data_IF_048510366011
#
_entry.id   IF_048510366011
#
_cell.length_a   1.000
_cell.length_b   1.000
_cell.length_c   1.000
_cell.angle_alpha   90.00
_cell.angle_beta   90.00
_cell.angle_gamma   90.00
#
_symmetry.space_group_name_H-M   'P 1'
#
loop_
_entity.id
_entity.type
_entity.pdbx_description
1 polymer ?
#
# COMPACT_ATOMS: atom_id res chain seq x y z
N UNK A 1 2.96 -11.00 19.88
CA UNK A 1 1.71 -10.52 18.97
C UNK A 1 2.46 -10.94 17.47
N UNK A 2 1.75 -11.62 17.27
CA UNK A 2 1.96 -12.10 15.70
C UNK A 2 0.98 -10.90 14.91
N UNK A 3 1.91 -10.84 13.52
CA UNK A 3 1.77 -10.39 12.26
C UNK A 3 0.02 -9.48 11.67
N UNK A 4 1.03 -8.41 12.05
CA UNK A 4 0.86 -7.16 11.29
C UNK A 4 1.62 -7.37 10.32
N UNK A 5 1.69 -7.53 8.81
CA UNK A 5 2.10 -7.82 7.69
C UNK A 5 1.84 -6.59 6.56
N UNK A 6 0.99 -5.53 7.15
CA UNK A 6 0.75 -4.43 6.37
C UNK A 6 0.87 -3.04 7.76
N UNK A 7 1.00 -2.53 7.78
CA UNK A 7 1.35 -0.66 8.43
C UNK A 7 1.06 0.24 7.02
N UNK A 8 0.17 1.06 7.84
CA UNK A 8 0.06 2.24 6.41
C UNK A 8 -0.06 3.64 7.29
N UNK A 9 1.02 4.47 7.16
CA UNK A 9 1.19 5.83 7.83
C UNK A 9 0.36 6.84 6.38
N UNK A 10 0.05 7.83 7.09
CA UNK A 10 -0.78 9.20 5.94
C UNK A 10 0.10 10.17 6.52
N UNK A 11 0.96 11.15 5.52
CA UNK A 11 0.86 12.13 5.71
C UNK A 11 -0.06 13.26 5.08
N UNK A 12 -0.95 13.77 5.58
CA UNK A 12 -2.41 14.46 4.58
C UNK A 12 -2.63 15.81 5.34
N UNK A 13 -3.26 16.85 4.22
CA UNK A 13 -3.22 18.01 4.78
C UNK A 13 -4.46 18.27 5.92
N UNK A 14 -4.70 19.49 6.41
CA UNK A 14 -5.99 19.18 7.44
C UNK A 14 -7.50 19.30 6.51
N UNK A 15 -7.04 19.73 5.37
CA UNK A 15 -8.36 19.56 4.41
C UNK A 15 -8.68 17.97 3.95
N UNK A 16 -8.27 16.91 3.89
CA UNK A 16 -7.88 15.22 3.87
C UNK A 16 -8.09 14.56 4.60
N UNK A 17 -7.18 14.88 5.49
CA UNK A 17 -7.49 13.89 6.91
C UNK A 17 -8.67 13.31 7.55
N UNK A 18 -9.78 13.77 7.14
CA UNK A 18 -11.05 13.52 7.65
C UNK A 18 -11.28 12.30 6.85
N UNK A 19 -10.82 12.66 5.81
CA UNK A 19 -10.78 11.33 4.45
C UNK A 19 -10.08 9.97 4.52
N UNK A 20 -9.12 10.63 4.97
CA UNK A 20 -7.98 9.38 4.83
C UNK A 20 -7.81 8.37 6.12
N UNK A 21 -8.99 7.14 6.04
CA UNK A 21 -9.04 6.38 7.35
C UNK A 21 -7.77 4.97 6.83
N UNK A 22 -6.85 5.01 6.58
CA UNK A 22 -5.67 4.68 6.81
C UNK A 22 -5.88 3.30 7.18
N UNK A 23 -6.40 3.06 8.51
CA UNK A 23 -6.63 1.86 9.19
C UNK A 23 -7.86 1.29 8.54
N UNK A 24 -8.75 1.07 7.98
CA UNK A 24 -9.67 0.83 7.31
C UNK A 24 -9.09 -0.43 6.13
N UNK A 25 -7.87 0.51 5.37
CA UNK A 25 -7.23 -0.07 4.24
C UNK A 25 -6.60 -0.81 5.41
N UNK A 26 -5.57 -0.79 6.26
CA UNK A 26 -4.68 -1.76 6.75
C UNK A 26 -5.13 -3.38 7.05
N UNK A 27 -6.34 -3.13 8.14
CA UNK A 27 -6.91 -3.79 8.76
C UNK A 27 -7.87 -4.93 7.54
N UNK A 28 -8.25 -4.41 6.46
CA UNK A 28 -8.71 -4.83 5.36
C UNK A 28 -7.84 -5.58 4.88
N UNK A 29 -6.60 -5.26 4.07
CA UNK A 29 -5.07 -5.77 3.94
C UNK A 29 -4.40 -6.89 4.91
N UNK A 30 -4.48 -6.27 5.65
CA UNK A 30 -3.68 -7.34 7.05
C UNK A 30 -4.84 -8.86 7.18
N UNK A 31 -6.36 -8.57 6.85
CA UNK A 31 -7.26 -9.54 6.72
C UNK A 31 -7.29 -10.45 5.51
N UNK A 32 -7.25 -10.18 3.86
CA UNK A 32 -7.12 -10.46 2.76
C UNK A 32 -5.90 -11.12 2.36
N UNK A 33 -4.88 -10.21 2.57
CA UNK A 33 -3.29 -10.66 1.42
C UNK A 33 -2.25 -10.82 3.08
N UNK A 34 -2.87 -12.63 3.74
CA UNK A 34 -1.24 -12.46 4.28
C UNK A 34 -0.35 -12.72 3.31
N UNK A 35 0.75 -12.09 3.94
CA UNK A 35 2.20 -12.16 3.43
C UNK A 35 2.86 -13.55 2.96
N UNK A 36 2.63 -14.44 3.82
CA UNK A 36 3.22 -15.64 3.72
C UNK A 36 2.83 -16.24 2.79
N UNK A 37 1.19 -16.34 2.37
CA UNK A 37 0.91 -17.36 1.55
C UNK A 37 1.25 -16.94 0.05
N UNK A 38 2.16 -15.75 -0.58
CA UNK A 38 3.19 -15.74 -1.37
C UNK A 38 4.79 -15.73 -1.23
N UNK A 39 5.03 -15.99 -0.18
CA UNK A 39 6.70 -16.67 -0.11
C UNK A 39 7.16 -16.08 1.39
N UNK A 40 8.39 -16.11 1.44
CA UNK A 40 8.83 -16.15 2.82
C UNK A 40 10.22 -14.97 3.06
N UNK A 41 10.09 -14.61 1.34
CA UNK A 41 11.00 -12.92 1.17
C UNK A 41 10.33 -11.60 1.97
N UNK A 42 8.97 -11.95 2.36
CA UNK A 42 8.70 -10.10 2.98
C UNK A 42 7.67 -11.00 3.85
N UNK A 43 7.99 -10.34 5.29
CA UNK A 43 7.49 -10.28 6.45
C UNK A 43 6.36 -9.01 6.76
N UNK A 44 6.68 -8.02 5.84
CA UNK A 44 6.14 -6.74 6.32
C UNK A 44 6.25 -5.83 5.02
N UNK A 45 5.26 -4.97 4.78
CA UNK A 45 5.02 -3.68 4.03
C UNK A 45 4.70 -2.75 4.47
N UNK A 46 5.36 -1.95 4.69
CA UNK A 46 4.86 -0.10 5.53
C UNK A 46 4.71 0.58 4.15
N UNK A 47 3.42 1.16 4.28
CA UNK A 47 2.92 2.02 3.30
C UNK A 47 2.97 3.71 3.46
N UNK A 48 3.07 4.09 3.02
CA UNK A 48 2.94 5.71 3.08
C UNK A 48 2.40 6.27 2.12
N UNK A 49 1.23 6.71 2.63
CA UNK A 49 0.46 7.89 1.35
C UNK A 49 0.94 9.00 2.19
N UNK A 50 0.92 9.72 1.16
CA UNK A 50 1.31 11.56 1.11
C UNK A 50 0.65 12.22 -0.05
N UNK A 51 -0.06 12.82 1.02
CA UNK A 51 -0.82 13.99 -0.12
C UNK A 51 -0.17 15.26 -0.45
N UNK A 52 1.05 15.14 -0.19
CA UNK A 52 1.95 16.14 -0.56
C UNK A 52 2.04 15.74 -2.45
N UNK A 53 1.94 16.94 -2.66
CA UNK A 53 2.45 17.27 -4.67
C UNK A 53 4.18 17.41 -4.76
N UNK A 54 5.04 17.44 -3.86
CA UNK A 54 6.64 17.03 -4.19
C UNK A 54 6.95 15.46 -3.85
N UNK A 55 5.73 14.35 -3.24
CA UNK A 55 6.08 13.14 -3.08
C UNK A 55 6.09 12.65 -3.99
N UNK A 56 7.51 11.69 -4.21
CA UNK A 56 7.59 10.88 -5.57
C UNK A 56 7.09 9.56 -5.24
N UNK A 57 5.97 8.91 -6.31
CA UNK A 57 6.18 7.33 -5.92
C UNK A 57 7.47 6.48 -5.85
N UNK A 58 7.57 5.49 -4.86
CA UNK A 58 8.86 4.83 -4.65
C UNK A 58 8.73 3.47 -3.74
N UNK A 59 9.34 2.98 -4.12
CA UNK A 59 9.63 1.62 -3.04
C UNK A 59 11.19 1.52 -2.58
N UNK A 60 11.62 0.79 -1.33
CA UNK A 60 12.84 0.25 -0.42
C UNK A 60 12.24 -1.17 -0.07
N UNK A 61 13.24 -1.87 -0.39
CA UNK A 61 13.26 -3.08 0.26
C UNK A 61 14.22 -3.47 0.85
N UNK A 62 13.95 -4.04 2.02
CA UNK A 62 15.14 -4.15 2.69
C UNK A 62 15.18 -5.47 3.57
N UNK A 63 15.97 -6.84 2.05
CA UNK A 63 16.28 -8.22 2.38
C UNK A 63 16.71 -8.55 4.13
N UNK A 64 17.43 -7.99 5.23
CA UNK A 64 17.30 -8.45 6.41
C UNK A 64 16.72 -8.36 7.24
N UNK A 65 15.57 -7.34 6.64
CA UNK A 65 14.10 -7.27 7.76
C UNK A 65 12.90 -7.96 7.11
N UNK A 66 13.37 -8.14 5.75
CA UNK A 66 12.46 -8.54 4.79
C UNK A 66 10.96 -7.81 4.74
N UNK A 67 11.50 -6.59 5.47
CA UNK A 67 10.42 -5.03 4.96
C UNK A 67 10.55 -4.37 3.51
N UNK A 68 9.50 -4.22 2.70
CA UNK A 68 8.97 -3.54 1.88
C UNK A 68 8.39 -1.93 2.44
N UNK A 69 8.96 -0.86 1.76
CA UNK A 69 8.68 0.40 2.11
C UNK A 69 8.16 0.72 0.89
N UNK A 70 6.94 1.58 1.12
CA UNK A 70 5.84 1.98 -0.10
C UNK A 70 6.25 3.59 0.13
N UNK A 71 6.26 4.65 -0.75
CA UNK A 71 5.90 6.05 -0.50
C UNK A 71 4.83 5.88 -1.42
N UNK A 72 3.60 6.28 -1.31
CA UNK A 72 2.38 6.86 -2.36
C UNK A 72 2.05 7.98 -2.52
N UNK A 73 2.07 9.05 -3.47
CA UNK A 73 1.68 10.14 -3.31
C UNK A 73 0.08 10.05 -4.03
N UNK A 74 -0.47 10.94 -3.53
CA UNK A 74 -2.27 10.23 -3.01
C UNK A 74 -3.00 12.09 -4.61
N UNK A 75 -3.89 12.70 -4.90
CA UNK A 75 -4.22 13.66 -5.39
C UNK A 75 -4.80 14.40 -4.59
N UNK A 76 -4.70 15.41 -4.06
CA UNK A 76 -5.16 16.25 -2.88
C UNK A 76 -6.37 16.57 -3.95
N UNK A 77 -6.81 17.06 -4.80
CA UNK A 77 -7.80 17.97 -5.39
C UNK A 77 -8.68 16.55 -5.03
N UNK A 78 -8.47 15.70 -6.33
CA UNK A 78 -9.66 14.35 -6.19
C UNK A 78 -10.02 13.87 -4.49
N UNK A 79 -9.35 13.75 -3.21
CA UNK A 79 -9.28 13.43 -2.24
C UNK A 79 -10.37 14.78 -1.65
N UNK A 80 -10.33 15.85 -2.10
CA UNK A 80 -11.14 16.33 -0.96
C UNK A 80 -12.20 16.53 -1.21
N UNK A 81 -13.00 16.12 -2.68
CA UNK A 81 -14.55 15.87 -2.99
C UNK A 81 -14.72 14.66 -2.99
N UNK A 82 -13.89 13.98 -2.19
CA UNK A 82 -14.25 12.11 -2.27
C UNK A 82 -15.22 11.78 -1.41
N UNK A 83 -15.90 11.06 -0.90
CA UNK A 83 -16.68 10.16 -0.42
C UNK A 83 -15.51 9.32 0.48
N UNK A 84 -16.19 8.36 1.14
CA UNK A 84 -15.15 8.11 2.21
C UNK A 84 -15.07 6.34 1.33
N UNK A 85 -15.61 5.56 0.45
CA UNK A 85 -15.43 5.00 -0.50
C UNK A 85 -14.59 5.01 -1.46
N UNK A 86 -15.16 6.14 -2.10
CA UNK A 86 -13.47 6.55 -3.29
C UNK A 86 -12.77 7.15 -2.91
N UNK A 87 -12.16 7.39 -1.81
CA UNK A 87 -11.10 7.30 -0.86
C UNK A 87 -10.34 6.22 -0.50
N UNK A 88 -11.07 4.89 -0.22
CA UNK A 88 -10.14 3.84 -0.03
C UNK A 88 -10.14 3.11 -1.65
N UNK A 89 -10.88 3.45 -2.59
CA UNK A 89 -10.40 3.26 -3.70
C UNK A 89 -9.20 4.04 -4.36
N UNK A 90 -8.95 5.54 -4.24
CA UNK A 90 -8.27 6.02 -4.96
C UNK A 90 -6.76 5.41 -4.24
N UNK A 91 -6.71 5.31 -2.85
CA UNK A 91 -5.96 4.87 -2.28
C UNK A 91 -5.62 3.82 -2.76
N UNK A 92 -6.15 2.44 -2.82
CA UNK A 92 -5.97 0.72 -3.15
C UNK A 92 -5.44 1.01 -4.84
N UNK A 93 -6.07 1.82 -5.52
CA UNK A 93 -5.65 2.16 -6.90
C UNK A 93 -4.14 2.44 -7.18
N UNK A 94 -3.98 3.85 -6.30
CA UNK A 94 -2.48 4.12 -5.75
C UNK A 94 -1.70 3.20 -5.46
N UNK A 95 -2.16 2.53 -4.42
CA UNK A 95 -1.65 1.25 -4.47
C UNK A 95 -1.00 -0.08 -5.56
N UNK A 96 -1.84 -0.47 -6.06
CA UNK A 96 -2.00 -1.34 -6.76
C UNK A 96 -1.21 -0.64 -8.14
N UNK A 97 -0.73 0.51 -8.69
CA UNK A 97 0.42 1.60 -9.60
C UNK A 97 1.34 1.08 -8.58
N UNK A 98 1.87 1.54 -7.47
CA UNK A 98 3.25 1.60 -7.09
C UNK A 98 3.91 0.12 -7.16
N UNK A 99 2.61 -0.97 -6.89
CA UNK A 99 2.93 -2.55 -6.52
C UNK A 99 3.84 -2.70 -7.98
N UNK A 100 2.51 -2.21 -9.02
CA UNK A 100 2.99 -2.71 -10.82
C UNK A 100 4.34 -2.23 -11.06
N UNK A 101 5.05 -1.05 -10.51
CA UNK A 101 6.23 -0.96 -10.87
C UNK A 101 7.29 -1.74 -10.31
N UNK A 102 7.07 -2.27 -9.10
CA UNK A 102 8.07 -3.21 -8.69
C UNK A 102 8.72 -4.15 -9.64
N UNK A 103 10.11 -4.43 -10.11
CA UNK A 103 10.73 -5.41 -10.59
C UNK A 103 9.68 -6.73 -10.07
N UNK A 104 9.79 -7.98 -10.92
CA UNK A 104 9.53 -9.05 -10.38
C UNK A 104 10.77 -9.92 -9.53
N UNK A 105 11.89 -9.45 -9.71
CA UNK A 105 13.25 -10.10 -9.43
C UNK A 105 13.34 -9.49 -8.13
N UNK A 106 12.54 -8.61 -7.96
CA UNK A 106 13.45 -7.42 -6.29
C UNK A 106 13.40 -8.27 -4.99
N UNK A 107 12.64 -9.85 -5.66
CA UNK A 107 12.58 -10.24 -3.86
C UNK A 107 13.05 -12.00 -4.58
N UNK A 108 13.77 -12.00 -3.36
CA UNK A 108 14.10 -13.23 -3.86
C UNK A 108 13.50 -14.74 -3.68
N UNK A 109 12.63 -14.84 -2.65
CA UNK A 109 11.50 -15.84 -2.57
C UNK A 109 10.41 -15.71 -1.79
N UNK A 110 10.03 -13.98 -2.74
CA UNK A 110 8.24 -13.97 -2.58
C UNK A 110 7.83 -13.48 -3.75
N UNK A 111 6.92 -14.02 -3.98
CA UNK A 111 6.22 -13.74 -5.24
C UNK A 111 5.23 -12.91 -5.62
N UNK A 112 5.76 -11.83 -5.48
CA UNK A 112 5.08 -10.24 -6.04
C UNK A 112 3.87 -10.13 -6.95
N UNK A 113 4.44 -11.05 -8.51
CA UNK A 113 3.44 -11.03 -9.24
C UNK A 113 1.98 -11.80 -8.77
N UNK A 114 2.19 -12.58 -8.25
CA UNK A 114 0.87 -13.55 -7.31
C UNK A 114 0.35 -12.99 -6.62
N UNK A 115 0.63 -12.06 -5.58
CA UNK A 115 0.23 -10.90 -4.40
C UNK A 115 -0.40 -9.67 -5.07
N UNK A 116 0.35 -9.10 -6.65
CA UNK A 116 -0.08 -8.01 -7.63
C UNK A 116 -1.46 -8.63 -8.29
N UNK A 117 -1.39 -9.49 -8.52
CA UNK A 117 -2.97 -10.03 -9.53
C UNK A 117 -4.08 -10.70 -8.28
N UNK A 118 -3.76 -11.05 -7.24
CA UNK A 118 -4.61 -11.16 -6.03
C UNK A 118 -5.40 -9.80 -5.64
N UNK A 119 -4.66 -9.23 -5.29
CA UNK A 119 -4.67 -7.64 -5.05
C UNK A 119 -5.30 -6.70 -6.24
N UNK A 120 -5.18 -7.40 -7.38
CA UNK A 120 -5.82 -6.13 -8.88
C UNK A 120 -7.14 -6.77 -8.96
N UNK A 121 -7.76 -8.15 -8.88
CA UNK A 121 -8.68 -8.59 -9.15
C UNK A 121 -9.69 -8.36 -7.63
N UNK A 122 -9.33 -7.89 -6.73
CA UNK A 122 -9.55 -7.35 -5.43
C UNK A 122 -10.19 -5.82 -5.25
N UNK A 123 -9.34 -5.32 -5.95
CA UNK A 123 -10.15 -3.59 -6.35
C UNK A 123 -10.53 -3.64 -7.29
N UNK A 124 -10.81 -4.66 -8.72
CA UNK A 124 -11.53 -4.13 -9.76
C UNK A 124 -12.85 -4.25 -9.31
#
# INVERSE_FOLDING_TARGET
MQGRNFEISIVSTVRTTKHLKGEYLEEWMNQNFPLFKYGSGLDEIFILFSVDENAAAGYQYHPEERLLELTIPLPDRELHDAGERETLLLMASALLSTLRDIPKQAFETFDISAFRSDFAEMVA
#
